data_IF_970064257230
#
_entry.id   IF_970064257230
#
_cell.length_a   1.000
_cell.length_b   1.000
_cell.length_c   1.000
_cell.angle_alpha   90.00
_cell.angle_beta   90.00
_cell.angle_gamma   90.00
#
_symmetry.space_group_name_H-M   'P 1'
#
loop_
_entity.id
_entity.type
_entity.pdbx_description
1 polymer ?
#
# COMPACT_ATOMS: atom_id res chain seq x y z
N UNK A 1 -17.02 18.15 18.24
CA UNK A 1 -16.24 18.53 17.31
C UNK A 1 -15.26 19.00 18.61
N UNK A 2 -13.77 18.83 18.49
CA UNK A 2 -13.15 19.57 19.07
C UNK A 2 -13.23 21.20 17.89
N UNK A 3 -12.82 22.18 18.52
CA UNK A 3 -12.38 23.52 17.89
C UNK A 3 -11.34 23.35 16.89
N UNK A 4 -11.49 23.66 15.69
CA UNK A 4 -10.00 23.85 14.65
C UNK A 4 -8.80 24.70 15.49
N UNK A 5 -8.97 26.09 15.97
CA UNK A 5 -8.42 25.88 16.62
C UNK A 5 -8.39 26.73 18.33
N UNK A 6 -7.96 26.65 19.26
CA UNK A 6 -7.74 27.22 20.48
C UNK A 6 -7.15 28.57 20.73
N UNK A 7 -7.95 30.03 20.88
CA UNK A 7 -7.11 30.93 20.90
C UNK A 7 -6.69 31.15 22.58
N UNK A 8 -5.52 30.80 23.02
CA UNK A 8 -4.85 31.30 24.09
C UNK A 8 -4.19 32.11 24.09
N UNK A 9 -2.71 32.68 25.05
CA UNK A 9 -2.08 32.84 25.04
C UNK A 9 -1.12 32.89 23.36
N UNK A 10 -1.09 31.45 23.20
CA UNK A 10 -0.88 30.71 22.16
C UNK A 10 -1.48 30.30 20.81
N UNK A 11 -2.26 30.36 20.08
CA UNK A 11 -3.19 29.85 19.02
C UNK A 11 -2.57 28.36 18.78
N UNK A 12 -2.96 27.27 19.67
CA UNK A 12 -3.17 25.64 19.10
C UNK A 12 -4.53 25.30 17.78
N UNK A 13 -3.93 25.26 16.80
CA UNK A 13 -4.39 24.58 15.90
C UNK A 13 -4.12 22.82 15.72
N UNK A 14 -5.85 22.50 16.19
CA UNK A 14 -6.14 21.03 15.74
C UNK A 14 -5.51 20.69 14.34
N UNK A 15 -4.29 20.37 13.79
CA UNK A 15 -3.83 20.41 12.67
C UNK A 15 -4.59 18.81 12.23
N UNK A 16 -4.86 18.11 12.58
CA UNK A 16 -5.42 16.54 12.61
C UNK A 16 -6.94 17.03 12.07
N UNK A 17 -7.77 18.08 12.55
CA UNK A 17 -8.98 18.52 11.98
C UNK A 17 -9.16 19.16 11.02
N UNK A 18 -7.87 19.19 9.95
CA UNK A 18 -7.92 20.05 8.84
C UNK A 18 -7.08 19.27 8.07
N UNK A 19 -8.44 18.97 7.14
CA UNK A 19 -8.28 18.07 5.55
C UNK A 19 -7.27 19.23 4.45
N UNK A 20 -6.16 18.33 4.56
CA UNK A 20 -5.41 19.13 3.11
C UNK A 20 -5.07 18.23 2.53
N UNK A 21 -5.30 18.54 1.10
CA UNK A 21 -4.94 17.59 -0.20
C UNK A 21 -3.27 17.63 -0.26
N UNK A 22 -2.46 16.53 -0.22
CA UNK A 22 -1.24 16.13 -0.20
C UNK A 22 -0.75 16.43 -1.71
N UNK A 23 -1.44 17.11 -2.77
CA UNK A 23 -1.30 17.50 -3.80
C UNK A 23 -1.66 19.01 -4.32
N UNK A 24 -0.94 19.96 -4.47
CA UNK A 24 -1.10 21.44 -5.24
C UNK A 24 -1.63 21.12 -6.77
N UNK A 25 -3.13 21.12 -6.90
CA UNK A 25 -4.23 21.59 -8.08
C UNK A 25 -4.55 22.73 -8.37
N UNK A 26 -4.44 23.26 -9.04
CA UNK A 26 -5.13 24.28 -9.62
C UNK A 26 -6.63 24.83 -9.00
N UNK A 27 -7.10 26.17 -8.71
CA UNK A 27 -8.00 26.16 -8.05
C UNK A 27 -9.14 25.88 -9.44
N UNK A 28 -9.59 24.70 -9.20
CA UNK A 28 -11.04 24.83 -10.18
C UNK A 28 -12.37 25.11 -9.67
N UNK A 29 -13.25 25.83 -10.56
CA UNK A 29 -14.85 25.96 -10.09
C UNK A 29 -15.56 24.80 -10.76
N UNK A 30 -16.16 24.40 -10.48
CA UNK A 30 -17.33 23.94 -11.16
C UNK A 30 -19.05 24.44 -11.08
N UNK A 31 -19.09 24.71 -12.10
CA UNK A 31 -20.16 25.51 -12.23
C UNK A 31 -21.46 24.99 -13.03
N UNK A 32 -21.28 23.50 -12.92
CA UNK A 32 -22.31 23.07 -13.94
C UNK A 32 -22.87 21.66 -12.34
N UNK A 33 -23.81 22.57 -11.91
CA UNK A 33 -24.57 21.60 -10.61
C UNK A 33 -25.80 20.74 -11.44
N UNK A 34 -25.81 19.44 -10.91
CA UNK A 34 -27.43 18.81 -11.38
C UNK A 34 -28.34 19.76 -10.68
N UNK A 35 -29.65 20.17 -11.22
CA UNK A 35 -30.48 20.22 -10.88
C UNK A 35 -31.83 20.16 -10.30
N UNK A 36 -31.81 18.40 -10.62
CA UNK A 36 -32.72 17.51 -10.49
C UNK A 36 -32.68 16.54 -9.34
N UNK A 37 -32.13 17.44 -8.32
CA UNK A 37 -31.77 16.69 -6.69
C UNK A 37 -33.04 17.62 -5.97
N UNK A 38 -33.56 16.52 -4.68
CA UNK A 38 -34.09 16.81 -4.16
C UNK A 38 -33.93 16.42 -2.75
N UNK A 39 -34.34 17.08 -1.53
CA UNK A 39 -35.03 16.66 -0.28
C UNK A 39 -36.04 16.05 -0.09
N UNK A 40 -36.32 15.08 0.56
CA UNK A 40 -37.14 13.70 1.06
C UNK A 40 -37.32 14.08 2.25
N UNK A 41 -38.28 14.49 3.33
CA UNK A 41 -38.51 14.17 4.46
C UNK A 41 -39.20 13.49 4.77
N UNK A 42 -39.22 12.46 5.49
CA UNK A 42 -40.19 11.25 6.23
C UNK A 42 -40.94 11.48 7.44
N UNK A 43 -41.83 11.38 6.91
CA UNK A 43 -43.11 11.36 8.70
C UNK A 43 -43.45 10.59 8.75
N UNK A 44 -44.08 10.29 9.70
CA UNK A 44 -44.87 8.72 9.94
C UNK A 44 -46.52 8.70 9.32
N UNK A 45 -46.82 9.80 9.37
CA UNK A 45 -48.23 9.73 7.90
C UNK A 45 -47.43 10.31 6.86
N UNK A 46 -46.60 10.40 5.88
CA UNK A 46 -46.51 10.58 4.80
C UNK A 46 -47.09 9.63 3.66
N UNK A 47 -47.61 9.87 3.12
CA UNK A 47 -48.67 9.46 1.15
C UNK A 47 -47.62 8.35 0.72
N UNK A 48 -47.75 7.67 0.27
CA UNK A 48 -47.06 7.18 -0.97
C UNK A 48 -46.92 7.37 -2.13
N UNK A 49 -48.30 8.21 -2.34
CA UNK A 49 -48.11 9.00 -3.45
C UNK A 49 -47.27 10.35 -3.32
N UNK A 50 -47.32 10.82 -2.25
CA UNK A 50 -46.46 12.01 -2.39
C UNK A 50 -45.09 12.02 -2.65
N UNK A 51 -44.83 10.38 -2.48
CA UNK A 51 -43.17 9.64 -2.43
C UNK A 51 -43.20 9.17 -4.06
N UNK A 52 -44.01 8.78 -4.08
CA UNK A 52 -43.89 8.65 -6.08
C UNK A 52 -43.71 10.16 -6.54
N UNK A 53 -44.87 11.01 -6.29
CA UNK A 53 -44.62 12.37 -7.09
C UNK A 53 -42.89 13.08 -7.04
N UNK A 54 -42.31 12.87 -5.97
CA UNK A 54 -41.22 13.00 -5.36
C UNK A 54 -40.33 12.42 -6.17
N UNK A 55 -40.34 10.88 -6.54
CA UNK A 55 -39.30 10.70 -7.26
C UNK A 55 -39.14 9.93 -8.53
N UNK A 56 -40.75 10.10 -9.05
CA UNK A 56 -40.91 10.87 -11.09
C UNK A 56 -39.66 11.21 -11.40
N UNK A 57 -39.55 11.01 -12.37
CA UNK A 57 -38.90 11.75 -13.76
C UNK A 57 -39.43 13.36 -13.53
N UNK A 58 -38.21 14.22 -13.35
CA UNK A 58 -36.93 14.17 -13.86
C UNK A 58 -35.97 13.84 -12.51
N UNK A 59 -36.35 13.83 -11.31
CA UNK A 59 -35.59 13.67 -10.41
C UNK A 59 -34.85 12.43 -10.79
N UNK A 60 -33.39 12.62 -10.29
CA UNK A 60 -32.24 12.20 -10.66
C UNK A 60 -31.32 11.73 -9.05
N UNK A 61 -31.50 12.36 -8.14
CA UNK A 61 -30.74 12.21 -6.80
C UNK A 61 -31.78 13.10 -5.69
N UNK A 62 -31.78 12.03 -4.78
CA UNK A 62 -32.62 12.61 -3.35
C UNK A 62 -31.68 12.37 -1.85
N UNK A 63 -31.65 13.07 -1.13
CA UNK A 63 -31.55 13.11 0.10
C UNK A 63 -32.32 13.04 1.09
N UNK A 64 -32.75 11.54 1.46
CA UNK A 64 -33.69 11.00 2.27
C UNK A 64 -33.63 11.35 3.65
N UNK A 65 -34.78 12.18 4.28
CA UNK A 65 -33.87 12.52 5.61
C UNK A 65 -34.75 11.12 6.48
N UNK A 66 -34.57 10.47 7.51
CA UNK A 66 -35.36 9.47 8.00
C UNK A 66 -34.79 9.68 9.78
N UNK A 67 -35.45 8.73 10.20
CA UNK A 67 -35.50 8.81 11.99
C UNK A 67 -34.31 8.33 12.56
N UNK A 68 -33.84 9.20 13.49
CA UNK A 68 -32.55 8.99 14.40
C UNK A 68 -31.45 8.79 13.83
N UNK A 69 -30.93 7.65 14.26
CA UNK A 69 -29.62 6.68 13.42
C UNK A 69 -29.80 6.17 11.68
N UNK A 70 -30.80 6.49 11.17
CA UNK A 70 -31.32 6.46 9.97
C UNK A 70 -32.29 5.61 9.55
N UNK A 71 -33.13 5.56 10.84
CA UNK A 71 -34.00 4.09 10.41
C UNK A 71 -35.77 4.56 9.79
N UNK A 72 -36.06 3.64 8.55
CA UNK A 72 -37.36 3.77 8.35
C UNK A 72 -38.27 2.33 8.93
N UNK A 73 -39.95 3.17 9.32
CA UNK A 73 -40.68 1.95 9.23
C UNK A 73 -40.62 0.87 8.23
N UNK A 74 -40.55 -0.33 9.09
CA UNK A 74 -40.40 -1.73 7.80
C UNK A 74 -41.55 -2.02 7.80
N UNK A 75 -42.71 -1.65 8.06
CA UNK A 75 -44.56 -1.87 8.19
C UNK A 75 -44.81 -0.69 6.51
N UNK A 76 -43.92 0.00 6.11
CA UNK A 76 -44.11 0.79 4.52
C UNK A 76 -43.43 0.71 3.58
N UNK A 77 -43.60 -1.29 3.10
CA UNK A 77 -42.98 -1.70 2.11
C UNK A 77 -43.38 -0.71 0.96
N UNK A 78 -44.45 -0.25 0.74
CA UNK A 78 -45.01 0.50 -0.19
C UNK A 78 -43.75 1.86 -0.62
N UNK A 79 -43.40 2.46 0.30
CA UNK A 79 -42.35 3.18 0.28
C UNK A 79 -41.00 2.86 -0.17
N UNK A 80 -40.84 1.49 0.46
CA UNK A 80 -39.29 0.93 0.57
C UNK A 80 -39.03 0.15 -0.94
N UNK A 81 -40.34 0.40 -1.52
CA UNK A 81 -40.66 -0.35 -3.29
C UNK A 81 -40.43 0.69 -4.03
N UNK A 82 -40.91 2.01 -3.84
CA UNK A 82 -40.99 3.05 -4.86
C UNK A 82 -39.35 3.68 -4.63
N UNK A 83 -39.01 3.35 -3.34
CA UNK A 83 -37.64 3.96 -3.34
C UNK A 83 -36.18 3.15 -4.09
N UNK A 84 -36.94 1.63 -4.14
CA UNK A 84 -35.99 1.02 -4.64
C UNK A 84 -36.60 0.92 -6.32
N UNK A 85 -37.23 1.28 -6.98
CA UNK A 85 -37.57 1.57 -8.17
C UNK A 85 -37.32 2.82 -8.68
N UNK A 86 -36.54 4.27 -7.50
CA UNK A 86 -36.27 5.00 -7.96
C UNK A 86 -34.37 4.93 -8.09
N UNK A 87 -33.88 3.67 -7.12
CA UNK A 87 -32.55 3.63 -7.76
C UNK A 87 -32.20 2.43 -8.61
N UNK A 88 -33.13 1.69 -8.76
CA UNK A 88 -33.24 0.81 -10.31
C UNK A 88 -33.54 1.86 -11.77
N UNK A 89 -33.80 2.90 -11.61
CA UNK A 89 -33.94 3.91 -12.30
C UNK A 89 -32.80 4.38 -12.53
N UNK A 90 -31.75 4.59 -11.63
CA UNK A 90 -30.64 5.39 -11.79
C UNK A 90 -30.45 6.25 -11.07
N UNK A 91 -31.61 6.89 -10.23
CA UNK A 91 -31.78 8.04 -9.11
C UNK A 91 -30.31 7.41 -7.56
N UNK A 92 -29.80 8.25 -7.19
CA UNK A 92 -28.77 8.30 -6.71
C UNK A 92 -29.75 8.96 -4.79
N UNK A 93 -30.14 7.90 -4.28
CA UNK A 93 -30.54 8.02 -2.68
C UNK A 93 -29.60 7.89 -1.63
N UNK A 94 -29.70 9.28 -0.83
CA UNK A 94 -28.74 9.31 0.43
C UNK A 94 -29.46 9.37 1.11
N UNK A 95 -29.29 8.31 2.50
CA UNK A 95 -30.17 8.60 3.42
C UNK A 95 -29.28 9.54 4.82
N UNK A 96 -29.84 10.05 5.22
CA UNK A 96 -29.16 11.60 6.02
C UNK A 96 -30.14 11.33 7.19
N UNK A 97 -29.83 11.31 8.54
CA UNK A 97 -30.81 11.90 9.94
C UNK A 97 -31.65 13.03 10.03
N UNK A 98 -32.23 13.02 10.34
CA UNK A 98 -33.38 14.33 11.00
C UNK A 98 -32.74 14.48 12.45
N UNK A 99 -32.02 13.99 12.67
CA UNK A 99 -31.22 14.79 14.24
C UNK A 99 -30.50 15.89 13.77
N UNK A 100 -30.29 16.91 14.92
CA UNK A 100 -29.09 17.61 14.71
C UNK A 100 -27.80 17.32 14.26
N UNK A 101 -27.79 16.37 15.40
CA UNK A 101 -26.09 15.31 16.07
C UNK A 101 -26.45 14.46 15.62
N UNK A 102 -25.75 13.30 15.25
CA UNK A 102 -25.34 11.88 15.16
C UNK A 102 -25.15 11.69 13.59
N UNK A 103 -25.32 10.25 13.58
CA UNK A 103 -24.62 9.47 12.36
C UNK A 103 -25.84 8.63 11.99
N UNK A 104 -25.84 8.26 10.55
CA UNK A 104 -26.58 7.30 9.94
C UNK A 104 -25.78 6.27 9.83
N UNK A 105 -26.40 5.26 10.70
CA UNK A 105 -25.32 4.09 11.28
C UNK A 105 -26.69 1.79 10.41
N UNK A 106 -25.62 1.64 9.62
CA UNK A 106 -26.32 0.55 9.36
C UNK A 106 -26.04 -0.93 10.19
N UNK A 107 -26.10 -0.36 11.01
CA UNK A 107 -26.05 -1.71 12.23
C UNK A 107 -27.87 -1.53 12.41
N UNK A 108 -28.24 -0.86 12.71
CA UNK A 108 -30.12 -1.04 12.93
C UNK A 108 -30.81 -2.34 11.54
N UNK A 109 -31.68 -2.90 12.69
CA UNK A 109 -31.94 -3.97 11.28
C UNK A 109 -33.39 -2.69 10.16
N UNK A 110 -33.94 -1.66 11.19
CA UNK A 110 -34.45 -0.60 10.40
C UNK A 110 -33.94 0.11 9.23
N UNK A 111 -32.58 0.40 9.85
CA UNK A 111 -31.95 1.14 8.84
C UNK A 111 -30.98 0.35 7.63
N UNK A 112 -31.15 -0.96 7.83
CA UNK A 112 -30.21 -1.96 6.49
C UNK A 112 -31.34 -2.37 6.08
N UNK A 113 -32.88 -2.19 5.97
CA UNK A 113 -33.57 -2.37 4.77
C UNK A 113 -33.76 -1.56 3.46
N UNK A 114 -32.90 0.19 3.95
CA UNK A 114 -33.04 1.07 2.97
C UNK A 114 -31.72 0.23 2.18
N UNK A 115 -30.30 0.33 2.72
CA UNK A 115 -29.14 -0.54 2.14
C UNK A 115 -29.88 -1.43 1.29
N UNK A 116 -30.46 -2.62 1.76
CA UNK A 116 -30.88 -3.62 1.05
C UNK A 116 -31.18 -3.29 -0.63
N UNK A 117 -31.74 -1.98 -0.51
CA UNK A 117 -32.62 -1.18 -1.85
C UNK A 117 -31.62 -0.80 -2.81
N UNK A 118 -30.75 -0.30 -2.03
CA UNK A 118 -29.57 0.51 -2.64
C UNK A 118 -29.22 1.44 -2.25
N UNK A 119 -29.71 2.81 -1.29
CA UNK A 119 -29.52 3.52 -0.66
C UNK A 119 -28.40 3.58 -0.12
N UNK A 120 -27.60 5.23 -0.38
CA UNK A 120 -26.65 5.21 0.11
C UNK A 120 -26.68 5.99 1.53
N UNK A 121 -26.04 4.99 2.67
CA UNK A 121 -25.97 6.05 3.91
C UNK A 121 -25.46 7.53 3.93
N UNK A 122 -25.74 8.29 4.92
CA UNK A 122 -25.06 9.43 4.49
C UNK A 122 -24.10 10.13 5.63
N UNK A 123 -23.94 8.76 6.60
CA UNK A 123 -23.17 8.83 7.68
C UNK A 123 -23.67 10.13 8.74
N UNK A 124 -22.72 10.85 8.79
CA UNK A 124 -22.43 12.41 9.57
C UNK A 124 -22.96 13.58 9.00
N UNK A 125 -22.71 13.38 7.44
CA UNK A 125 -23.20 14.20 6.64
C UNK A 125 -24.69 15.10 6.91
N UNK A 126 -24.62 16.73 7.26
CA UNK A 126 -25.37 17.28 7.28
C UNK A 126 -26.85 17.38 6.03
N UNK A 127 -27.63 17.33 5.96
CA UNK A 127 -28.55 17.24 4.58
C UNK A 127 -28.29 18.41 3.29
N UNK A 128 -27.87 19.76 3.61
CA UNK A 128 -27.58 20.78 2.76
C UNK A 128 -25.75 20.25 2.46
N UNK A 129 -25.02 19.28 3.14
CA UNK A 129 -23.98 18.87 2.48
C UNK A 129 -24.35 17.87 1.77
N UNK A 130 -24.71 17.37 2.09
CA UNK A 130 -25.96 15.71 1.43
C UNK A 130 -26.42 16.10 -0.02
N UNK A 131 -26.80 17.50 0.17
CA UNK A 131 -27.48 17.62 -0.79
C UNK A 131 -26.81 18.41 -2.13
N UNK A 132 -25.69 19.14 -1.44
CA UNK A 132 -24.85 19.85 -2.30
C UNK A 132 -23.98 19.01 -3.01
N UNK A 133 -23.39 18.06 -2.14
CA UNK A 133 -22.40 16.86 -2.96
C UNK A 133 -23.70 15.92 -3.92
N UNK A 134 -24.82 16.06 -3.55
CA UNK A 134 -25.18 14.84 -4.52
C UNK A 134 -25.45 15.82 -6.18
N UNK A 135 -25.56 16.99 -5.80
CA UNK A 135 -26.00 18.18 -7.09
C UNK A 135 -24.74 18.10 -7.65
N UNK A 136 -23.19 17.81 -6.97
CA UNK A 136 -22.09 17.80 -7.50
C UNK A 136 -21.79 17.00 -8.31
N UNK A 137 -22.13 16.01 -7.54
CA UNK A 137 -21.60 14.47 -8.21
C UNK A 137 -22.41 13.94 -9.32
N UNK A 138 -23.56 14.23 -9.59
CA UNK A 138 -24.23 14.12 -10.57
C UNK A 138 -24.11 14.96 -11.65
N UNK A 139 -24.02 16.19 -11.41
CA UNK A 139 -22.99 17.15 -12.53
C UNK A 139 -21.83 17.43 -13.57
N UNK A 140 -21.37 15.71 -12.79
CA UNK A 140 -19.82 15.35 -13.44
C UNK A 140 -20.11 14.36 -14.38
N UNK A 141 -19.99 14.78 -15.62
CA UNK A 141 -20.50 14.70 -17.10
C UNK A 141 -19.45 13.13 -17.40
N UNK A 142 -17.86 13.31 -16.85
CA UNK A 142 -17.08 12.66 -16.65
C UNK A 142 -17.38 10.99 -15.80
N UNK A 143 -18.53 10.65 -15.21
CA UNK A 143 -18.26 9.93 -13.82
C UNK A 143 -19.67 9.01 -14.20
N UNK A 144 -19.05 7.85 -13.99
CA UNK A 144 -20.46 6.82 -14.21
C UNK A 144 -21.37 6.43 -13.05
N UNK A 145 -22.49 6.32 -13.18
CA UNK A 145 -23.52 6.03 -12.15
C UNK A 145 -22.40 5.01 -11.61
N UNK A 146 -21.78 4.08 -11.04
CA UNK A 146 -20.70 3.29 -10.27
C UNK A 146 -20.21 4.71 -9.87
N UNK A 147 -19.14 4.91 -10.41
CA UNK A 147 -18.33 6.04 -10.05
C UNK A 147 -18.97 7.28 -9.11
N UNK A 148 -19.92 7.53 -9.46
CA UNK A 148 -21.08 8.90 -8.84
C UNK A 148 -21.58 8.27 -7.63
N UNK A 149 -21.68 6.75 -7.57
CA UNK A 149 -22.53 6.14 -6.60
C UNK A 149 -20.66 5.93 -5.39
N UNK A 150 -19.95 5.84 -5.56
CA UNK A 150 -18.46 5.27 -4.85
C UNK A 150 -18.24 6.90 -4.64
N UNK A 151 -18.46 8.14 -5.01
CA UNK A 151 -18.39 9.02 -4.78
C UNK A 151 -19.06 9.58 -3.70
N UNK A 152 -20.44 9.23 -3.82
CA UNK A 152 -21.30 9.90 -2.53
C UNK A 152 -20.80 8.96 -1.10
N UNK A 153 -20.26 8.10 -1.26
CA UNK A 153 -20.11 7.09 -0.48
C UNK A 153 -18.16 7.64 0.34
N UNK A 154 -17.72 8.66 0.13
CA UNK A 154 -16.28 9.26 0.06
C UNK A 154 -16.06 10.17 0.19
N UNK A 155 -15.60 11.49 1.70
CA UNK A 155 -15.06 12.56 2.01
C UNK A 155 -14.39 12.71 0.53
N UNK A 156 -15.01 14.29 0.13
CA UNK A 156 -14.54 15.26 -1.38
C UNK A 156 -14.08 16.39 -0.60
N UNK A 157 -14.62 16.87 0.17
CA UNK A 157 -13.96 18.16 0.29
C UNK A 157 -14.12 18.71 2.37
N UNK A 158 -14.25 17.29 2.77
CA UNK A 158 -14.58 18.12 4.63
C UNK A 158 -16.22 17.80 4.67
N UNK A 159 -16.77 16.81 4.02
CA UNK A 159 -18.75 16.94 4.45
C UNK A 159 -18.95 15.57 5.18
N UNK A 160 -18.10 15.22 5.08
CA UNK A 160 -18.62 13.78 6.08
C UNK A 160 -17.17 12.88 6.28
N UNK A 161 -17.39 13.07 7.95
CA UNK A 161 -15.81 12.57 8.87
C UNK A 161 -15.81 10.92 9.03
N UNK A 162 -17.07 10.43 8.67
CA UNK A 162 -17.39 8.76 9.02
C UNK A 162 -17.50 8.13 7.36
N UNK A 163 -16.82 7.85 6.69
CA UNK A 163 -16.96 7.13 5.34
C UNK A 163 -17.52 5.81 5.39
N UNK A 164 -18.47 5.31 5.43
CA UNK A 164 -18.38 3.39 5.38
C UNK A 164 -18.02 2.99 4.07
N UNK A 165 -16.78 1.92 4.56
CA UNK A 165 -16.70 1.30 3.19
C UNK A 165 -16.83 -0.24 3.30
N UNK A 166 -17.87 -1.22 2.87
CA UNK A 166 -18.32 -2.50 3.12
C UNK A 166 -16.32 -3.12 2.50
N UNK A 167 -15.51 -3.19 3.68
CA UNK A 167 -14.44 -4.46 3.61
C UNK A 167 -13.55 -4.14 4.69
N UNK A 168 -12.72 -5.51 5.11
CA UNK A 168 -11.69 -5.25 5.95
C UNK A 168 -10.47 -4.12 5.63
N UNK A 169 -11.01 -3.24 4.74
CA UNK A 169 -9.99 -2.15 4.14
C UNK A 169 -10.04 -1.00 5.00
N UNK A 170 -10.92 -0.33 6.20
CA UNK A 170 -10.59 0.25 7.39
C UNK A 170 -10.56 0.38 8.61
N UNK A 171 -9.67 0.27 8.31
CA UNK A 171 -9.32 -0.23 10.54
C UNK A 171 -9.49 1.49 11.05
N UNK A 172 -10.77 1.99 11.43
CA UNK A 172 -10.88 2.34 12.32
C UNK A 172 -10.28 1.96 13.94
N UNK A 173 -9.66 0.85 14.01
CA UNK A 173 -8.85 0.21 15.10
C UNK A 173 -8.51 0.91 15.54
N UNK A 174 -7.62 2.09 15.22
CA UNK A 174 -7.11 2.60 16.41
C UNK A 174 -8.40 3.39 17.26
N UNK A 175 -9.19 4.54 16.46
CA UNK A 175 -10.56 4.71 17.33
C UNK A 175 -11.24 4.11 18.16
N UNK A 176 -11.38 2.95 17.57
CA UNK A 176 -12.54 1.48 18.46
C UNK A 176 -11.83 0.76 19.19
N UNK A 177 -10.34 0.75 19.34
CA UNK A 177 -9.41 0.32 20.20
C UNK A 177 -9.20 1.46 21.58
N UNK A 178 -8.79 2.58 20.92
CA UNK A 178 -8.96 3.89 21.59
C UNK A 178 -10.30 4.22 22.83
N UNK A 179 -11.32 3.62 21.92
CA UNK A 179 -12.69 3.51 23.15
C UNK A 179 -12.78 2.45 23.43
N UNK A 180 -12.60 1.44 23.15
CA UNK A 180 -12.67 0.42 24.31
C UNK A 180 -11.55 0.14 25.10
N UNK A 181 -10.57 0.39 25.21
CA UNK A 181 -9.47 0.44 26.34
C UNK A 181 -9.56 2.06 27.22
N UNK A 182 -10.49 2.55 26.71
CA UNK A 182 -11.35 4.24 27.21
C UNK A 182 -9.87 4.77 27.57
N UNK A 183 -8.74 5.03 26.47
CA UNK A 183 -7.96 6.05 25.98
C UNK A 183 -8.51 7.32 25.62
N UNK A 184 -8.19 8.24 26.26
CA UNK A 184 -8.76 10.10 25.74
C UNK A 184 -7.54 10.67 25.76
N UNK A 185 -6.42 10.19 26.01
CA UNK A 185 -5.18 10.98 25.53
C UNK A 185 -4.74 10.96 24.00
N UNK A 186 -4.48 11.80 23.44
CA UNK A 186 -3.84 11.90 22.66
C UNK A 186 -2.47 11.29 22.32
N UNK A 187 -1.76 11.40 23.06
CA UNK A 187 -0.65 10.97 23.17
C UNK A 187 -0.37 9.26 23.62
N UNK A 188 -1.69 8.63 24.38
CA UNK A 188 -1.86 7.29 24.60
C UNK A 188 -2.52 6.68 22.86
N UNK A 189 -3.23 7.19 22.21
CA UNK A 189 -3.60 7.01 20.52
C UNK A 189 -2.60 6.93 19.86
N UNK A 190 -1.03 7.63 20.14
CA UNK A 190 -0.19 7.86 19.31
C UNK A 190 0.61 6.29 19.70
N UNK A 191 0.65 6.21 21.33
CA UNK A 191 1.47 5.08 21.53
C UNK A 191 0.86 3.59 21.16
N UNK A 192 -0.28 3.62 20.40
CA UNK A 192 -1.47 2.51 20.22
C UNK A 192 -1.15 2.03 18.94
N UNK A 193 -0.97 3.57 17.84
CA UNK A 193 -0.88 3.44 16.90
C UNK A 193 0.65 3.12 16.42
N UNK A 194 1.42 3.17 17.18
CA UNK A 194 3.25 3.02 16.79
C UNK A 194 3.12 1.36 17.34
N UNK A 195 2.42 1.12 17.76
CA UNK A 195 2.52 -0.34 18.50
C UNK A 195 2.01 -0.89 17.18
N UNK A 196 0.91 -0.71 17.05
CA UNK A 196 -0.12 -1.76 15.96
C UNK A 196 0.29 -1.32 14.30
N UNK A 197 0.98 -0.05 13.60
CA UNK A 197 0.67 -0.36 12.56
C UNK A 197 1.68 -1.18 11.83
N UNK A 198 2.92 -0.82 12.50
CA UNK A 198 4.40 -1.32 11.84
C UNK A 198 3.97 -3.36 11.90
N UNK A 199 3.26 -3.92 12.65
CA UNK A 199 3.31 -5.36 12.31
C UNK A 199 2.09 -5.58 11.31
N UNK A 200 0.67 -4.85 11.36
CA UNK A 200 -0.06 -4.79 10.15
C UNK A 200 0.37 -4.68 8.98
N UNK A 201 1.61 -3.15 9.02
CA UNK A 201 2.13 -2.78 7.54
C UNK A 201 3.36 -4.21 7.09
N UNK A 202 3.78 -5.10 8.20
CA UNK A 202 4.75 -6.40 7.80
C UNK A 202 3.88 -7.20 7.13
N UNK A 203 2.35 -7.34 8.20
CA UNK A 203 1.62 -8.35 7.27
C UNK A 203 1.34 -7.93 6.19
N UNK A 204 1.16 -7.32 5.64
CA UNK A 204 0.09 -6.60 4.12
C UNK A 204 1.34 -6.59 3.34
N UNK A 205 2.47 -6.46 3.55
CA UNK A 205 4.07 -6.21 2.78
C UNK A 205 3.96 -8.04 2.38
N UNK A 206 3.95 -9.02 3.51
CA UNK A 206 4.08 -10.34 3.95
C UNK A 206 3.02 -10.96 2.78
N UNK A 207 2.64 -10.74 2.54
CA UNK A 207 0.94 -10.93 1.99
C UNK A 207 1.10 -10.71 0.07
N UNK A 208 1.49 -9.54 0.38
CA UNK A 208 1.63 -8.46 -1.37
C UNK A 208 0.91 -8.12 -1.64
N UNK A 209 -0.13 -7.47 -0.59
CA UNK A 209 -1.81 -7.04 -0.40
C UNK A 209 -1.22 -5.64 -0.23
N UNK A 210 -1.36 -5.01 -1.94
CA UNK A 210 -1.07 -3.23 -2.12
C UNK A 210 -2.28 -2.58 -1.22
N UNK A 211 -3.68 -2.86 -1.51
CA UNK A 211 -4.86 -2.76 -1.37
C UNK A 211 -4.59 -2.46 0.39
N UNK A 212 -4.55 -3.36 1.00
CA UNK A 212 -4.27 -3.67 2.76
C UNK A 212 -3.13 -2.31 2.99
N UNK A 213 -2.10 -2.18 1.99
CA UNK A 213 -0.92 -1.11 2.35
C UNK A 213 -1.70 0.18 1.86
N UNK A 214 -2.25 0.13 0.96
CA UNK A 214 -3.05 2.07 0.84
C UNK A 214 -3.87 2.45 1.81
N UNK A 215 -4.91 1.22 2.24
CA UNK A 215 -5.80 1.45 3.51
C UNK A 215 -5.14 1.41 4.56
N UNK A 216 -4.02 1.03 4.98
CA UNK A 216 -3.37 1.48 6.33
C UNK A 216 -2.71 2.83 6.37
N UNK A 217 -2.28 3.44 5.07
CA UNK A 217 -1.64 4.29 4.92
C UNK A 217 -2.70 5.58 4.90
N UNK A 218 -4.09 5.12 4.40
CA UNK A 218 -5.07 6.46 4.44
C UNK A 218 -5.34 6.61 6.20
N UNK A 219 -5.38 5.29 6.77
CA UNK A 219 -5.80 5.09 7.90
C UNK A 219 -4.37 5.85 8.98
N UNK A 220 -3.24 6.48 8.52
CA UNK A 220 -2.66 7.16 9.06
C UNK A 220 -1.10 6.30 9.28
N UNK A 221 -1.13 4.80 8.98
CA UNK A 221 0.09 4.28 9.23
C UNK A 221 1.17 5.32 8.38
N UNK A 222 2.34 4.99 9.06
CA UNK A 222 3.60 5.84 8.23
C UNK A 222 4.20 4.13 7.46
N UNK A 223 4.36 4.40 6.62
CA UNK A 223 4.95 2.81 5.59
C UNK A 223 6.20 3.04 5.85
N UNK A 224 6.93 3.87 6.38
CA UNK A 224 8.71 3.78 6.40
C UNK A 224 8.87 3.60 8.22
N UNK A 225 7.64 3.36 8.83
CA UNK A 225 7.59 2.68 10.26
C UNK A 225 8.32 1.09 10.47
N UNK A 226 8.74 0.47 11.29
CA UNK A 226 9.40 -0.73 11.80
C UNK A 226 9.20 -1.57 12.62
N UNK A 227 9.24 -2.69 12.25
CA UNK A 227 8.87 -3.74 13.74
C UNK A 227 9.50 -3.57 14.71
N UNK A 228 9.37 -4.40 15.79
CA UNK A 228 10.20 -4.58 17.02
C UNK A 228 11.94 -5.42 16.56
N UNK A 229 12.08 -5.35 14.90
CA UNK A 229 13.29 -5.96 14.78
C UNK A 229 13.92 -5.21 13.64
N UNK A 230 13.60 -3.78 13.91
CA UNK A 230 13.45 -2.70 12.72
C UNK A 230 13.39 -2.90 11.13
N UNK A 231 12.88 -3.53 11.17
CA UNK A 231 12.16 -4.04 9.47
C UNK A 231 11.12 -3.04 8.84
N UNK A 232 11.07 -2.64 8.31
CA UNK A 232 9.92 -2.07 8.07
C UNK A 232 9.26 -2.89 6.42
N UNK A 233 8.19 -2.42 6.24
CA UNK A 233 7.14 -3.14 4.96
C UNK A 233 8.19 -3.47 4.01
N UNK A 234 8.92 -2.71 3.43
CA UNK A 234 9.82 -2.73 2.27
C UNK A 234 10.64 -4.19 2.51
N UNK A 235 11.42 -3.89 3.80
CA UNK A 235 12.22 -5.41 3.65
C UNK A 235 11.32 -6.84 3.52
N UNK A 236 10.23 -7.13 4.46
CA UNK A 236 9.16 -7.96 4.60
C UNK A 236 8.64 -8.26 3.29
N UNK A 237 8.40 -7.22 2.06
CA UNK A 237 7.96 -7.50 1.11
C UNK A 237 8.93 -7.69 -0.54
N UNK A 238 10.24 -7.74 0.13
CA UNK A 238 11.43 -8.00 -0.87
C UNK A 238 11.66 -9.21 -0.32
N UNK A 239 11.48 -9.81 1.05
CA UNK A 239 11.97 -11.15 1.40
C UNK A 239 10.88 -11.98 1.16
N UNK A 240 9.72 -11.42 1.13
CA UNK A 240 8.64 -12.99 0.37
C UNK A 240 8.29 -12.44 -0.88
N UNK A 241 9.21 -11.83 -1.88
CA UNK A 241 9.50 -12.07 -3.26
C UNK A 241 8.10 -10.72 -4.06
N UNK A 242 7.64 -10.15 -2.91
CA UNK A 242 6.09 -9.26 -3.60
C UNK A 242 6.59 -8.11 -4.52
N UNK A 243 6.84 -8.27 -5.36
CA UNK A 243 7.38 -7.06 -6.74
C UNK A 243 6.39 -6.08 -6.63
N UNK A 244 4.71 -6.25 -6.33
CA UNK A 244 4.08 -5.13 -6.34
C UNK A 244 3.92 -4.54 -5.26
N UNK A 245 4.24 -4.80 -3.82
CA UNK A 245 3.87 -4.28 -2.71
C UNK A 245 5.82 -3.48 -2.58
N UNK A 246 6.81 -4.47 -2.46
CA UNK A 246 7.83 -3.38 -3.44
C UNK A 246 7.86 -1.89 -4.06
N UNK A 247 7.51 -1.92 -5.43
CA UNK A 247 7.21 -0.99 -6.31
C UNK A 247 6.22 0.03 -5.50
N UNK A 248 4.87 -0.27 -4.61
CA UNK A 248 4.33 0.44 -4.27
C UNK A 248 4.66 1.04 -3.21
N UNK A 249 5.47 0.38 -2.08
CA UNK A 249 6.02 1.03 -1.13
C UNK A 249 7.41 2.01 -1.48
N UNK A 250 8.29 1.50 -2.78
CA UNK A 250 9.09 2.62 -3.02
C UNK A 250 8.15 3.94 -3.52
N UNK A 251 7.61 3.46 -4.60
CA UNK A 251 6.56 4.89 -4.90
C UNK A 251 6.16 6.27 -4.14
N UNK A 252 5.91 5.19 -2.71
CA UNK A 252 5.26 6.38 -1.54
C UNK A 252 6.72 6.62 -0.80
N UNK A 253 8.06 6.54 -0.93
CA UNK A 253 8.93 6.91 -0.65
C UNK A 253 9.73 6.46 0.82
N UNK A 254 9.69 5.13 0.84
CA UNK A 254 10.24 4.14 1.31
C UNK A 254 11.34 4.26 1.53
N UNK A 255 12.28 4.24 2.21
CA UNK A 255 13.54 4.41 2.33
C UNK A 255 14.60 3.21 1.98
N UNK A 256 15.10 2.82 0.66
CA UNK A 256 15.71 1.74 0.44
C UNK A 256 17.05 1.29 0.99
N UNK A 257 17.40 2.18 2.49
CA UNK A 257 18.71 2.73 2.60
C UNK A 257 18.47 1.88 4.58
N UNK A 258 17.19 1.79 4.85
CA UNK A 258 16.81 1.84 6.02
C UNK A 258 16.92 0.30 6.61
N UNK A 259 17.86 0.17 7.86
CA UNK A 259 18.48 -0.86 8.35
C UNK A 259 17.70 -1.46 9.48
N UNK A 260 17.85 -2.74 9.68
CA UNK A 260 16.98 -3.73 10.45
C UNK A 260 18.36 -3.94 11.58
N UNK A 261 17.69 -4.89 13.01
CA UNK A 261 18.72 -4.93 13.89
C UNK A 261 19.57 -5.99 13.20
N UNK A 262 20.08 -6.22 12.50
CA UNK A 262 21.24 -7.08 11.92
C UNK A 262 22.09 -6.09 10.22
N UNK A 263 21.54 -4.93 10.70
CA UNK A 263 22.36 -3.98 9.63
C UNK A 263 22.13 -4.23 8.46
N UNK A 264 20.77 -5.08 7.92
CA UNK A 264 20.50 -5.24 6.51
C UNK A 264 19.34 -4.21 5.87
N UNK A 265 19.52 -3.93 5.01
CA UNK A 265 18.34 -3.29 3.89
C UNK A 265 17.90 -4.02 3.47
N UNK A 266 16.57 -3.50 2.65
CA UNK A 266 16.05 -4.42 1.68
C UNK A 266 16.23 -4.58 0.75
N UNK A 267 17.37 -4.54 -0.07
CA UNK A 267 18.35 -4.94 -1.01
C UNK A 267 18.67 -6.44 -0.65
N UNK A 268 19.57 -6.66 0.87
CA UNK A 268 19.88 -7.75 1.50
C UNK A 268 18.63 -8.58 1.29
N UNK A 269 17.51 -8.31 1.75
CA UNK A 269 16.43 -9.17 2.36
C UNK A 269 16.03 -9.80 0.90
N UNK A 270 16.34 -8.99 -0.54
CA UNK A 270 15.90 -9.60 -1.91
C UNK A 270 16.87 -10.65 -2.10
N UNK A 271 17.98 -10.26 -2.25
CA UNK A 271 19.05 -11.26 -2.30
C UNK A 271 18.98 -12.57 -1.81
N UNK A 272 18.23 -12.73 0.03
CA UNK A 272 18.40 -13.65 0.43
C UNK A 272 17.40 -14.76 -0.57
N UNK A 273 16.09 -14.15 -0.69
CA UNK A 273 15.11 -14.51 -1.48
C UNK A 273 15.49 -14.87 -3.01
N UNK A 274 16.74 -14.36 -3.17
CA UNK A 274 16.80 -14.82 -4.90
C UNK A 274 15.46 -14.23 -6.00
N UNK A 275 15.16 -12.67 -5.05
CA UNK A 275 13.80 -12.47 -6.30
C UNK A 275 14.67 -11.47 -7.52
N UNK A 276 14.90 -11.64 -8.46
CA UNK A 276 15.31 -11.14 -9.00
C UNK A 276 14.46 -9.58 -9.49
N UNK A 277 13.45 -9.75 -9.57
CA UNK A 277 12.58 -8.64 -9.94
C UNK A 277 12.74 -7.93 -8.53
N UNK A 278 12.37 -7.50 -7.16
CA UNK A 278 12.57 -7.50 -6.51
C UNK A 278 14.44 -6.60 -6.36
N UNK A 279 15.25 -7.56 -6.24
CA UNK A 279 16.46 -6.85 -6.36
C UNK A 279 16.74 -5.69 -8.06
N UNK A 280 15.97 -5.78 -8.84
CA UNK A 280 16.31 -5.09 -9.80
C UNK A 280 15.55 -3.65 -9.66
N UNK A 281 13.68 -3.75 -9.12
CA UNK A 281 13.45 -2.74 -8.16
C UNK A 281 14.17 -1.81 -7.67
N UNK A 282 14.76 -2.84 -6.25
CA UNK A 282 15.28 -1.91 -5.35
C UNK A 282 16.82 -1.04 -5.69
N UNK A 283 17.48 -1.75 -6.54
CA UNK A 283 18.31 -0.96 -7.68
C UNK A 283 18.00 -0.08 -7.99
N UNK A 284 17.21 -0.03 -9.22
CA UNK A 284 16.33 1.11 -9.98
C UNK A 284 16.40 2.42 -8.95
N UNK A 285 15.65 2.12 -8.01
CA UNK A 285 15.45 2.82 -7.02
C UNK A 285 16.84 3.37 -5.80
N UNK A 286 17.72 2.81 -6.04
CA UNK A 286 19.41 3.21 -5.46
C UNK A 286 19.61 2.44 -4.41
N UNK A 287 19.33 1.28 -4.06
CA UNK A 287 19.91 0.56 -2.98
C UNK A 287 21.17 0.32 -3.74
N UNK A 288 21.92 0.04 -2.24
CA UNK A 288 23.53 -0.61 -2.30
C UNK A 288 23.56 -1.81 -1.11
N UNK A 289 24.25 -2.56 -2.11
CA UNK A 289 24.12 -4.40 -1.07
C UNK A 289 24.91 -3.56 0.39
N UNK A 290 24.94 -4.53 1.54
CA UNK A 290 25.60 -3.92 2.53
C UNK A 290 26.72 -4.95 2.77
N UNK A 291 27.67 -5.13 3.36
CA UNK A 291 28.75 -5.80 3.56
C UNK A 291 30.49 -5.30 3.53
N UNK A 292 31.30 -5.32 4.06
CA UNK A 292 32.63 -4.76 3.34
C UNK A 292 32.84 -5.39 2.50
N UNK A 293 34.02 -5.58 1.66
CA UNK A 293 34.37 -6.10 0.18
C UNK A 293 34.92 -7.50 0.99
N UNK A 294 35.30 -7.90 1.84
CA UNK A 294 35.87 -9.04 2.25
C UNK A 294 34.58 -10.03 2.65
N UNK A 295 33.64 -9.18 3.55
CA UNK A 295 32.65 -10.63 3.80
C UNK A 295 32.05 -10.65 2.64
N UNK A 296 31.50 -9.82 1.80
CA UNK A 296 31.00 -10.43 0.44
C UNK A 296 31.61 -10.73 -0.56
N UNK A 297 33.18 -11.17 -0.36
CA UNK A 297 33.91 -12.34 -0.91
C UNK A 297 33.81 -13.55 -0.39
N UNK A 298 33.48 -13.48 0.84
CA UNK A 298 33.34 -15.10 1.77
C UNK A 298 32.27 -15.35 1.35
N UNK A 299 31.05 -14.82 1.19
CA UNK A 299 29.90 -14.85 1.04
C UNK A 299 29.88 -15.83 -0.41
N UNK A 300 30.37 -15.19 -1.35
CA UNK A 300 30.79 -15.30 -2.76
C UNK A 300 31.53 -17.17 -2.79
N UNK A 301 32.17 -16.33 -2.60
CA UNK A 301 33.09 -18.20 -2.25
C UNK A 301 32.15 -19.34 -1.99
N UNK A 302 31.37 -18.69 -0.51
CA UNK A 302 30.64 -19.93 0.25
C UNK A 302 29.70 -20.49 -0.79
N UNK A 303 28.97 -19.55 -1.70
CA UNK A 303 27.89 -19.92 -2.79
C UNK A 303 28.82 -20.86 -3.79
N UNK A 304 29.88 -20.04 -3.89
CA UNK A 304 30.59 -20.87 -5.38
C UNK A 304 30.83 -22.48 -4.65
N UNK A 305 30.98 -22.74 -3.82
CA UNK A 305 31.58 -24.13 -2.86
C UNK A 305 30.47 -24.98 -3.65
N UNK A 306 28.89 -24.12 -2.94
CA UNK A 306 27.86 -25.16 -2.79
C UNK A 306 26.92 -25.17 -4.66
N UNK A 307 27.69 -24.35 -4.87
CA UNK A 307 27.50 -24.45 -6.97
C UNK A 307 25.93 -24.18 -6.72
N UNK A 308 25.51 -22.75 -5.83
CA UNK A 308 24.21 -21.91 -6.07
C UNK A 308 24.21 -20.95 -6.99
N UNK A 309 24.32 -21.35 -8.34
CA UNK A 309 24.22 -20.26 -9.54
C UNK A 309 23.02 -19.43 -9.30
N UNK A 310 21.78 -19.88 -9.00
CA UNK A 310 20.86 -18.54 -8.63
C UNK A 310 20.94 -17.68 -7.32
N UNK A 311 21.87 -18.08 -6.16
CA UNK A 311 22.01 -17.37 -5.51
C UNK A 311 23.40 -16.14 -5.84
N UNK A 312 24.46 -16.70 -6.49
CA UNK A 312 25.22 -15.97 -7.24
C UNK A 312 24.74 -14.87 -8.42
N UNK A 313 23.90 -15.51 -8.95
CA UNK A 313 23.27 -14.26 -10.15
C UNK A 313 22.32 -13.18 -9.12
N UNK A 314 21.52 -13.60 -7.97
CA UNK A 314 21.13 -12.66 -6.96
C UNK A 314 22.00 -11.40 -6.33
N UNK A 315 23.16 -11.73 -5.88
CA UNK A 315 23.85 -11.00 -5.57
C UNK A 315 24.91 -9.96 -6.49
N UNK A 316 25.11 -10.73 -7.93
CA UNK A 316 25.40 -10.40 -8.96
C UNK A 316 24.59 -8.66 -9.51
N UNK A 317 23.51 -9.62 -9.34
CA UNK A 317 22.20 -8.05 -10.09
C UNK A 317 22.43 -7.66 -9.42
N UNK A 318 22.44 -7.03 -7.74
CA UNK A 318 22.71 -6.69 -6.71
C UNK A 318 23.43 -5.30 -6.42
N UNK A 319 24.44 -5.66 -8.18
CA UNK A 319 25.51 -4.62 -8.09
C UNK A 319 27.02 -5.10 -6.98
N UNK A 320 26.83 -6.61 -6.44
CA UNK A 320 28.13 -6.74 -5.64
C UNK A 320 29.29 -7.42 -7.06
N UNK A 321 30.51 -6.82 -6.79
CA UNK A 321 31.74 -7.14 -7.19
C UNK A 321 31.84 -8.72 -7.54
N UNK A 322 31.80 -9.62 -8.35
CA UNK A 322 32.23 -10.70 -8.67
C UNK A 322 33.98 -11.62 -8.53
N UNK A 323 34.88 -10.25 -8.52
CA UNK A 323 36.40 -10.66 -7.86
C UNK A 323 36.62 -10.23 -6.51
N UNK A 324 35.06 -9.77 -5.79
CA UNK A 324 35.58 -9.97 -4.15
C UNK A 324 36.25 -10.95 -3.69
N UNK A 325 37.39 -10.88 -2.64
CA UNK A 325 38.28 -11.92 -2.20
C UNK A 325 37.54 -12.03 -0.82
N UNK A 326 38.09 -13.42 -0.97
CA UNK A 326 37.67 -14.08 0.96
C UNK A 326 39.06 -14.10 1.62
N UNK A 327 39.12 -14.19 3.19
CA UNK A 327 39.83 -14.14 4.16
C UNK A 327 41.56 -14.75 3.35
N UNK A 328 41.43 -15.40 2.55
CA UNK A 328 42.45 -16.36 1.93
C UNK A 328 42.94 -15.71 0.15
N UNK A 329 42.04 -14.38 0.29
CA UNK A 329 42.72 -13.86 -1.21
C UNK A 329 41.90 -14.03 -2.37
N UNK A 330 40.67 -15.56 -2.12
CA UNK A 330 40.17 -16.70 -3.10
C UNK A 330 39.01 -15.74 -3.63
N UNK A 331 38.82 -15.78 -5.33
CA UNK A 331 37.47 -15.38 -5.45
C UNK A 331 36.29 -16.59 -5.85
N UNK A 332 35.47 -16.20 -6.14
CA UNK A 332 34.27 -17.32 -6.09
C UNK A 332 35.17 -18.14 -7.47
N UNK A 333 35.80 -17.62 -8.31
CA UNK A 333 36.17 -18.32 -9.39
C UNK A 333 37.13 -19.38 -8.80
N UNK A 334 38.24 -19.31 -8.07
CA UNK A 334 38.99 -19.99 -7.64
C UNK A 334 38.38 -21.07 -6.61
N UNK A 335 36.97 -20.89 -6.14
CA UNK A 335 36.48 -22.37 -5.05
C UNK A 335 35.70 -23.02 -6.58
N UNK A 336 35.21 -22.08 -7.35
CA UNK A 336 34.23 -22.91 -8.71
C UNK A 336 35.69 -24.12 -9.14
N UNK A 337 36.69 -23.81 -9.21
CA UNK A 337 37.45 -24.67 -10.17
C UNK A 337 38.30 -25.33 -9.04
N UNK A 338 38.51 -25.24 -8.09
CA UNK A 338 38.76 -25.93 -7.23
C UNK A 338 37.78 -27.01 -6.84
N UNK A 339 36.34 -26.71 -7.15
CA UNK A 339 35.29 -27.95 -7.13
C UNK A 339 35.16 -28.65 -8.36
N UNK A 340 36.18 -28.12 -9.38
CA UNK A 340 36.02 -29.11 -10.81
C UNK A 340 34.30 -28.59 -11.41
N UNK A 341 33.55 -27.43 -11.16
CA UNK A 341 32.68 -27.24 -11.38
C UNK A 341 32.45 -26.00 -12.71
N UNK A 342 32.62 -27.20 -13.92
CA UNK A 342 32.65 -26.12 -14.94
C UNK A 342 31.59 -24.97 -15.34
N UNK A 343 30.25 -25.69 -15.27
CA UNK A 343 28.76 -24.86 -15.03
C UNK A 343 29.22 -23.47 -14.70
N UNK A 344 29.38 -23.88 -13.16
CA UNK A 344 30.04 -22.39 -12.71
C UNK A 344 30.71 -21.73 -13.03
N UNK A 345 32.09 -22.27 -13.35
CA UNK A 345 33.04 -21.25 -13.90
C UNK A 345 32.44 -21.06 -15.07
N UNK A 346 32.03 -21.12 -16.15
CA UNK A 346 31.42 -20.78 -17.18
C UNK A 346 30.64 -19.67 -16.83
N UNK A 347 29.52 -19.64 -16.01
CA UNK A 347 28.92 -19.10 -15.74
C UNK A 347 29.32 -17.68 -15.03
N UNK A 348 30.26 -17.96 -14.04
CA UNK A 348 31.31 -16.58 -13.70
C UNK A 348 32.15 -15.67 -14.31
N UNK A 349 32.71 -16.15 -14.98
CA UNK A 349 33.34 -15.97 -16.48
C UNK A 349 32.30 -14.95 -17.14
N UNK A 350 31.10 -15.03 -17.41
CA UNK A 350 30.14 -14.79 -18.51
C UNK A 350 29.87 -13.72 -18.01
N UNK A 351 30.09 -13.85 -16.52
CA UNK A 351 29.58 -12.54 -15.69
C UNK A 351 30.85 -11.51 -14.74
N UNK A 352 32.20 -11.76 -15.95
CA UNK A 352 32.95 -10.69 -15.74
C UNK A 352 33.93 -11.41 -14.23
N UNK A 353 34.05 -12.46 -13.94
CA UNK A 353 35.06 -12.92 -13.11
C UNK A 353 36.62 -12.94 -13.58
N UNK A 354 37.49 -12.04 -13.18
CA UNK A 354 38.80 -12.40 -13.42
C UNK A 354 39.84 -13.75 -13.28
N UNK A 355 39.61 -14.42 -14.58
CA UNK A 355 40.41 -15.99 -14.00
C UNK A 355 41.91 -15.29 -13.82
N UNK A 356 43.01 -14.32 -14.14
CA UNK A 356 43.30 -13.77 -13.11
C UNK A 356 44.12 -13.22 -11.87
N UNK A 357 42.98 -13.24 -11.41
CA UNK A 357 42.86 -12.62 -10.01
C UNK A 357 44.09 -13.67 -9.05
N UNK A 358 44.65 -13.39 -8.20
CA UNK A 358 45.78 -14.09 -7.19
C UNK A 358 44.86 -14.08 -6.38
N UNK A 359 45.41 -15.11 -5.12
CA UNK A 359 44.93 -15.81 -3.79
C UNK A 359 46.17 -14.88 -3.11
N UNK A 360 45.80 -15.08 -1.47
CA UNK A 360 47.21 -14.60 -1.07
C UNK A 360 48.51 -15.37 -1.18
N UNK A 361 48.50 -17.11 -2.12
CA UNK A 361 49.68 -17.83 -1.92
C UNK A 361 50.09 -17.35 -3.56
N UNK A 362 49.33 -16.52 -4.08
CA UNK A 362 49.64 -15.90 -5.72
C UNK A 362 49.32 -17.12 -6.56
N UNK A 363 48.57 -18.18 -6.27
CA UNK A 363 47.51 -18.73 -7.47
C UNK A 363 46.91 -17.82 -8.05
N UNK A 364 46.53 -18.25 -9.38
CA UNK A 364 45.30 -18.06 -9.74
C UNK A 364 44.24 -19.24 -10.27
N UNK A 365 42.99 -18.58 -10.64
CA UNK A 365 42.47 -20.11 -11.10
C UNK A 365 42.70 -21.17 -12.07
N UNK A 366 43.34 -20.20 -12.94
CA UNK A 366 44.21 -21.00 -13.62
C UNK A 366 45.44 -21.95 -13.41
N UNK A 367 46.29 -21.87 -12.64
CA UNK A 367 47.09 -22.39 -11.88
C UNK A 367 46.13 -23.37 -10.86
N UNK A 368 45.49 -23.65 -10.35
CA UNK A 368 44.64 -24.64 -9.74
C UNK A 368 44.09 -25.22 -10.43
N UNK A 369 43.81 -24.71 -11.57
CA UNK A 369 43.14 -25.96 -12.73
C UNK A 369 43.88 -26.58 -12.91
N UNK A 370 45.29 -26.39 -13.47
CA UNK A 370 46.39 -26.89 -13.85
C UNK A 370 46.72 -28.43 -12.94
N UNK A 371 47.16 -27.64 -11.48
CA UNK A 371 47.36 -28.33 -10.33
C UNK A 371 46.36 -29.73 -9.86
N UNK A 372 45.07 -29.58 -10.46
CA UNK A 372 44.36 -30.18 -10.21
C UNK A 372 43.85 -31.64 -11.37
N UNK A 373 44.45 -31.06 -12.58
CA UNK A 373 44.36 -31.80 -13.97
C UNK A 373 43.06 -31.85 -14.61
N UNK A 374 42.43 -30.55 -14.60
CA UNK A 374 41.44 -30.48 -14.86
C UNK A 374 41.15 -29.82 -15.98
N UNK A 375 41.47 -30.46 -17.72
CA UNK A 375 41.75 -29.84 -18.88
C UNK A 375 40.64 -29.34 -19.96
N UNK A 376 39.32 -29.48 -19.30
CA UNK A 376 37.95 -28.91 -19.80
C UNK A 376 37.84 -27.48 -19.16
N UNK A 377 38.08 -27.34 -18.06
CA UNK A 377 38.33 -25.97 -17.35
C UNK A 377 39.31 -24.90 -17.65
N UNK A 378 40.69 -25.40 -17.68
CA UNK A 378 42.00 -25.27 -18.20
C UNK A 378 41.67 -24.27 -19.51
N UNK A 379 40.53 -25.38 -20.74
CA UNK A 379 40.39 -24.55 -21.85
C UNK A 379 39.00 -23.66 -22.04
N UNK A 380 38.32 -23.56 -20.85
CA UNK A 380 37.28 -22.79 -20.78
C UNK A 380 38.05 -21.11 -20.36
N UNK A 381 39.01 -21.30 -18.99
CA UNK A 381 39.53 -20.25 -18.46
C UNK A 381 40.20 -19.37 -19.84
N UNK A 382 41.27 -20.17 -20.38
CA UNK A 382 41.66 -19.22 -21.76
C UNK A 382 41.02 -19.09 -22.46
N UNK A 383 40.27 -19.79 -23.54
CA UNK A 383 39.28 -19.47 -24.22
C UNK A 383 38.09 -18.49 -24.20
N UNK A 384 38.21 -17.96 -23.45
CA UNK A 384 36.92 -16.33 -22.65
C UNK A 384 38.67 -15.13 -22.70
N UNK A 385 39.65 -15.62 -21.97
CA UNK A 385 40.94 -14.51 -22.25
C UNK A 385 41.37 -13.70 -23.80
N UNK A 386 40.39 -14.78 -25.04
CA UNK A 386 40.71 -14.00 -26.06
C UNK A 386 40.15 -13.23 -26.81
N UNK A 387 38.98 -12.67 -26.02
CA UNK A 387 38.14 -12.24 -26.23
C UNK A 387 38.12 -10.25 -26.25
N UNK A 388 38.20 -9.50 -26.77
CA UNK A 388 38.75 -8.24 -26.50
C UNK A 388 38.03 -7.57 -25.62
N UNK A 389 38.23 -6.75 -24.39
CA UNK A 389 37.62 -5.89 -23.86
C UNK A 389 37.01 -4.99 -24.99
N UNK A 390 35.61 -4.51 -24.72
CA UNK A 390 35.25 -3.30 -25.57
C UNK A 390 34.81 -2.48 -24.18
N UNK A 391 35.12 -2.14 -24.78
CA UNK A 391 35.37 -0.43 -23.77
C UNK A 391 34.01 -0.19 -22.80
#
# INVERSE_FOLDING_TARGET
MAPIAQMEITIKVNYASIYRSPFLAPFSVHDRLCRNVGLLRIFPSISIDSVRAFLRAPTQGVVLQTFGAGNMSSRRTDIIEEIKHAVERGCIVVNCSQCVRGQVDVHYFTGKILYDVGVIPGSDMTAEAALTKLAYVLGKDEWDLPTKRKMMQRNIRGEMTIAHSETLHELEIIPQLAKFLRISSSYEVQLLSNALFPPLLCHAASKGDVDLLENLRESGAILSATDYNGRSALHVAASAGHTNAVIYLLKHGVSVHSRDQWDENPLMSAIRSKNLACIKALRDAGAVPVGNPVDLGVELCLLASRGDVDALGAWIAAGVDINEKDYEGRTALHVAVCAGNEELVTYLLARGANPEATDNASYTPIDEAKRRGFPSILNILKMKYDLPHVP
#
